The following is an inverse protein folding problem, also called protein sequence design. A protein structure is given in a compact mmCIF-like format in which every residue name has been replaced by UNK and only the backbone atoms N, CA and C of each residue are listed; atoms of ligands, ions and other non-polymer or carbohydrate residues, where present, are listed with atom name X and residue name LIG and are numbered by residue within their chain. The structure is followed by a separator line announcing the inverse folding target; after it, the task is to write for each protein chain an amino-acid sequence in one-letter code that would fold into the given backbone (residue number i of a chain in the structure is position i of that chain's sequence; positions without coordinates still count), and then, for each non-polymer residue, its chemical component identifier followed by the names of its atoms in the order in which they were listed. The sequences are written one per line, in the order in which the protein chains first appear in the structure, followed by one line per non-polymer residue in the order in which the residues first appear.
data_IF_610969335971
#
_entry.id   IF_610969335971
#
_cell.length_a   1.000
_cell.length_b   1.000
_cell.length_c   1.000
_cell.angle_alpha   90.00
_cell.angle_beta   90.00
_cell.angle_gamma   90.00
#
_symmetry.space_group_name_H-M   'P 1'
#
loop_
_entity.id
_entity.type
_entity.pdbx_description
1 polymer ?
#
# COMPACT_ATOMS: atom_id res chain seq x y z
N UNK A 1 -10.60 14.03 21.89
CA UNK A 1 -9.27 14.93 20.93
C UNK A 1 -8.31 13.61 20.87
N UNK A 2 -8.10 12.78 19.75
CA UNK A 2 -7.23 12.14 19.03
C UNK A 2 -6.75 12.00 17.82
N UNK A 3 -7.29 12.82 16.85
CA UNK A 3 -7.55 13.17 15.44
C UNK A 3 -5.83 14.19 15.23
N UNK A 4 -5.47 15.11 16.23
CA UNK A 4 -4.35 16.02 16.29
C UNK A 4 -2.92 15.35 16.27
N UNK A 5 -2.54 13.99 16.30
CA UNK A 5 -1.52 14.01 16.22
C UNK A 5 -0.99 13.29 14.74
N UNK A 6 -1.94 12.70 13.92
CA UNK A 6 -1.17 12.70 12.55
C UNK A 6 -1.75 13.10 11.30
N UNK A 7 -2.41 14.22 11.48
CA UNK A 7 -3.58 14.74 10.58
C UNK A 7 -3.35 14.39 9.35
N UNK A 8 -3.90 13.11 8.91
CA UNK A 8 -4.53 12.19 7.79
C UNK A 8 -4.93 13.22 6.34
N UNK A 9 -5.84 14.40 7.13
CA UNK A 9 -6.43 14.75 5.90
C UNK A 9 -5.47 16.07 5.14
N UNK A 10 -4.39 16.42 6.17
CA UNK A 10 -3.38 17.28 5.51
C UNK A 10 -2.51 16.66 4.29
N UNK A 11 -2.08 15.65 5.04
CA UNK A 11 -1.24 14.07 4.13
C UNK A 11 -1.83 13.77 3.31
N UNK A 12 -3.41 13.53 2.79
CA UNK A 12 -4.34 12.81 2.44
C UNK A 12 -4.33 13.92 1.28
N UNK A 13 -4.65 15.25 1.39
CA UNK A 13 -4.51 16.77 0.32
C UNK A 13 -3.05 16.78 -0.18
N UNK A 14 -2.00 16.56 0.39
CA UNK A 14 -0.92 16.26 0.03
C UNK A 14 -0.39 15.19 -1.08
N UNK A 15 -0.81 13.77 -0.77
CA UNK A 15 -1.01 13.12 -1.84
C UNK A 15 -1.87 13.19 -2.84
N UNK A 16 -3.11 13.58 -2.88
CA UNK A 16 -3.73 13.93 -4.04
C UNK A 16 -3.09 14.82 -4.47
N UNK A 17 -2.64 16.12 -4.04
CA UNK A 17 -1.65 16.80 -5.11
C UNK A 17 -0.50 16.22 -6.05
N UNK A 18 -0.14 15.13 -4.69
CA UNK A 18 1.19 14.71 -6.16
C UNK A 18 0.88 13.42 -7.07
N UNK A 19 -0.30 12.58 -6.74
CA UNK A 19 -1.24 11.78 -7.60
C UNK A 19 -1.78 12.49 -9.08
N UNK A 20 -2.35 14.00 -8.66
CA UNK A 20 -2.53 14.52 -9.72
C UNK A 20 -1.61 14.67 -11.01
N UNK A 21 -0.22 14.59 -10.22
CA UNK A 21 1.13 15.29 -11.38
C UNK A 21 1.11 14.05 -12.22
N UNK A 22 0.72 12.95 -11.66
CA UNK A 22 0.53 11.57 -12.64
C UNK A 22 0.27 11.43 -13.97
N UNK A 23 -1.02 12.97 -14.93
CA UNK A 23 -1.77 12.61 -15.71
C UNK A 23 -3.16 11.51 -15.88
N UNK A 24 -2.87 10.93 -16.68
CA UNK A 24 -4.18 9.86 -16.92
C UNK A 24 -3.84 8.97 -15.91
N UNK A 25 -2.92 8.33 -15.26
CA UNK A 25 -2.96 7.35 -14.27
C UNK A 25 -2.59 8.18 -12.78
N UNK A 26 -2.87 9.32 -12.99
CA UNK A 26 -3.07 10.03 -11.25
C UNK A 26 -4.72 10.33 -11.45
N UNK A 27 -5.56 10.33 -12.56
CA UNK A 27 -7.16 10.68 -12.48
C UNK A 27 -7.28 9.07 -11.74
N UNK A 28 -6.97 8.36 -12.88
CA UNK A 28 -7.14 6.81 -12.34
C UNK A 28 -7.22 6.56 -10.57
N UNK A 29 -5.77 6.88 -10.73
CA UNK A 29 -5.64 6.35 -9.00
C UNK A 29 -6.17 7.47 -7.82
N UNK A 30 -6.91 9.09 -8.63
CA UNK A 30 -7.91 9.53 -7.60
C UNK A 30 -9.05 9.13 -7.87
N UNK A 31 -9.27 8.51 -8.47
CA UNK A 31 -10.53 7.56 -8.89
C UNK A 31 -11.02 6.11 -7.24
N UNK A 32 -9.60 5.73 -7.46
CA UNK A 32 -9.23 4.37 -7.14
C UNK A 32 -9.69 5.17 -5.31
N UNK A 33 -8.49 6.02 -5.05
CA UNK A 33 -9.02 6.60 -3.51
C UNK A 33 -10.22 7.26 -3.20
N UNK A 34 -10.55 7.68 -4.02
CA UNK A 34 -12.41 8.11 -3.62
C UNK A 34 -13.11 6.47 -3.73
N UNK A 35 -12.79 5.61 -4.44
CA UNK A 35 -13.23 4.76 -4.07
C UNK A 35 -13.17 3.54 -3.10
N UNK A 36 -11.98 3.82 -2.54
CA UNK A 36 -11.66 3.26 -1.11
C UNK A 36 -12.50 4.20 0.11
N UNK A 37 -12.54 5.25 -0.08
CA UNK A 37 -14.00 6.12 1.17
C UNK A 37 -15.06 5.42 0.59
N UNK A 38 -15.78 5.13 -0.62
CA UNK A 38 -16.93 4.39 -0.78
C UNK A 38 -16.93 3.04 -0.38
N UNK A 39 -15.88 2.45 -0.26
CA UNK A 39 -15.56 1.04 0.61
C UNK A 39 -15.91 1.18 2.10
N UNK A 40 -15.84 2.17 2.85
CA UNK A 40 -15.90 2.72 4.27
C UNK A 40 -14.30 2.49 4.62
N UNK A 41 -13.24 2.34 4.05
CA UNK A 41 -12.18 2.80 4.73
C UNK A 41 -11.77 3.69 5.58
N UNK A 42 -11.10 3.87 6.67
CA UNK A 42 -10.38 5.30 7.44
C UNK A 42 -9.47 5.91 6.56
N UNK A 43 -9.60 6.88 7.07
CA UNK A 43 -8.79 7.68 6.20
C UNK A 43 -7.25 7.27 6.44
N UNK A 44 -6.81 6.69 7.80
CA UNK A 44 -5.36 6.55 7.98
C UNK A 44 -5.30 5.22 7.27
N UNK A 45 -6.08 4.22 6.72
CA UNK A 45 -5.98 3.24 5.68
C UNK A 45 -5.68 3.42 4.11
N UNK A 46 -6.49 4.74 3.78
CA UNK A 46 -6.52 5.59 2.82
C UNK A 46 -5.57 6.37 2.15
N UNK A 47 -4.71 7.12 3.30
CA UNK A 47 -3.57 7.46 3.40
C UNK A 47 -2.30 6.83 2.79
N UNK A 48 -2.20 5.94 4.00
CA UNK A 48 -1.56 4.52 3.64
C UNK A 48 -1.49 3.93 2.37
N UNK A 49 -2.65 3.68 1.94
CA UNK A 49 -2.72 3.35 0.48
C UNK A 49 -2.25 4.45 -0.59
N UNK A 50 -2.79 5.93 -0.57
CA UNK A 50 -2.37 6.90 -1.16
C UNK A 50 -0.47 7.60 -1.00
N UNK A 51 -0.20 6.86 0.30
CA UNK A 51 1.35 6.80 -0.11
C UNK A 51 1.79 5.85 -1.24
N UNK A 52 1.46 4.22 -1.08
CA UNK A 52 1.74 3.53 -1.76
C UNK A 52 1.44 3.83 -3.19
N UNK A 53 0.67 4.66 -3.72
CA UNK A 53 -0.17 4.44 -4.53
C UNK A 53 0.93 5.62 -5.51
N UNK A 54 1.50 6.41 -4.51
CA UNK A 54 2.75 7.46 -5.20
C UNK A 54 3.81 6.73 -5.97
N UNK A 55 4.31 5.72 -4.50
CA UNK A 55 5.48 4.95 -5.10
C UNK A 55 5.45 4.16 -6.69
N UNK A 56 4.22 2.97 -6.72
CA UNK A 56 3.77 2.50 -7.58
C UNK A 56 3.34 2.97 -9.21
N UNK A 57 3.37 4.51 -9.07
CA UNK A 57 3.08 5.58 -10.29
C UNK A 57 4.02 6.26 -10.46
N UNK A 58 5.50 5.95 -9.95
CA UNK A 58 6.91 6.35 -10.28
C UNK A 58 7.53 5.25 -10.99
N UNK A 59 6.90 4.14 -10.97
CA UNK A 59 7.79 3.21 -11.72
C UNK A 59 6.65 2.32 -12.83
N UNK A 60 5.45 2.75 -13.00
CA UNK A 60 4.38 2.28 -13.61
C UNK A 60 4.94 3.50 -14.93
N UNK A 61 4.91 2.74 -16.06
CA UNK A 61 5.19 3.29 -17.41
C UNK A 61 4.36 2.94 -18.29
N UNK A 62 3.03 2.57 -17.42
CA UNK A 62 1.64 1.68 -18.99
C UNK A 62 0.89 2.27 -18.19
N UNK A 63 -0.73 2.77 -19.00
CA UNK A 63 -1.20 2.82 -18.57
C UNK A 63 -2.73 1.47 -17.69
N UNK A 64 -3.25 2.25 -16.70
CA UNK A 64 -3.70 1.05 -15.82
C UNK A 64 -4.80 0.26 -16.07
N UNK A 65 -5.36 0.96 -16.97
CA UNK A 65 -6.53 0.07 -17.66
C UNK A 65 -6.34 -0.93 -18.23
N UNK A 66 -5.06 -0.52 -19.69
CA UNK A 66 -4.50 -1.34 -20.12
C UNK A 66 -3.69 -2.34 -19.62
N UNK A 67 -2.99 -2.61 -18.29
CA UNK A 67 -2.21 -2.95 -17.99
C UNK A 67 -2.19 -4.45 -18.11
N UNK A 68 -1.09 -5.11 -18.56
CA UNK A 68 -0.79 -6.69 -18.83
C UNK A 68 -0.44 -7.07 -17.92
N UNK A 69 -0.08 -8.53 -17.82
CA UNK A 69 0.27 -9.08 -17.19
C UNK A 69 1.81 -9.21 -16.75
N UNK A 70 2.71 -8.61 -18.41
CA UNK A 70 4.26 -8.95 -18.18
C UNK A 70 3.83 -7.15 -17.39
N UNK A 71 3.35 -6.68 -17.75
CA UNK A 71 3.32 -5.18 -16.84
C UNK A 71 3.54 -5.57 -15.73
N UNK A 72 2.54 -5.84 -15.01
CA UNK A 72 2.28 -5.99 -13.52
C UNK A 72 3.58 -6.98 -13.33
N UNK A 73 4.33 -8.13 -13.95
CA UNK A 73 5.20 -8.55 -13.02
C UNK A 73 6.70 -7.45 -13.33
N UNK A 74 6.49 -6.71 -14.41
CA UNK A 74 7.68 -5.71 -13.77
C UNK A 74 8.02 -4.69 -12.93
N UNK A 75 6.25 -4.73 -12.41
CA UNK A 75 6.15 -3.50 -11.24
C UNK A 75 6.59 -4.63 -9.74
N UNK A 76 6.46 -5.64 -10.10
CA UNK A 76 6.02 -7.09 -8.81
C UNK A 76 7.68 -7.34 -8.44
N UNK A 77 8.95 -7.47 -9.78
CA UNK A 77 9.89 -7.91 -9.76
C UNK A 77 10.69 -6.32 -9.08
N UNK A 78 10.47 -5.23 -9.69
CA UNK A 78 10.75 -3.87 -8.73
C UNK A 78 10.76 -3.73 -7.31
N UNK A 79 9.24 -4.13 -6.70
CA UNK A 79 9.37 -4.22 -5.52
C UNK A 79 9.72 -5.22 -5.01
N UNK A 80 10.28 -6.44 -5.47
CA UNK A 80 11.10 -7.24 -4.98
C UNK A 80 12.28 -7.23 -4.66
N UNK A 81 12.80 -6.29 -5.39
CA UNK A 81 14.02 -5.92 -5.56
C UNK A 81 14.49 -4.69 -4.65
N UNK A 82 13.68 -3.88 -4.08
CA UNK A 82 13.80 -3.12 -3.11
C UNK A 82 14.05 -3.48 -1.39
N UNK A 83 14.98 -2.97 -1.12
CA UNK A 83 15.34 -3.25 0.38
C UNK A 83 14.43 -2.75 1.38
N UNK A 84 13.20 -3.11 1.45
CA UNK A 84 12.04 -2.66 2.07
C UNK A 84 11.92 -4.09 2.90
N UNK A 85 11.27 -4.12 4.11
CA UNK A 85 10.42 -5.06 5.14
C UNK A 85 9.35 -5.97 3.79
N UNK A 86 9.49 -7.32 4.35
CA UNK A 86 8.90 -7.99 3.70
C UNK A 86 7.24 -7.45 3.77
N UNK A 87 7.10 -7.40 4.86
CA UNK A 87 5.53 -6.35 5.33
C UNK A 87 5.02 -5.41 3.93
N UNK A 88 6.03 -4.46 4.17
CA UNK A 88 6.44 -3.09 3.25
C UNK A 88 6.26 -3.90 1.68
N UNK A 89 6.78 -4.53 1.15
CA UNK A 89 7.11 -5.55 -0.23
C UNK A 89 5.25 -5.78 -0.02
N UNK A 90 4.58 -6.66 0.66
CA UNK A 90 3.26 -7.02 1.17
C UNK A 90 2.25 -6.46 0.66
N UNK A 91 2.31 -5.30 1.44
CA UNK A 91 1.80 -4.06 1.52
C UNK A 91 1.25 -3.27 -0.04
N UNK A 92 2.69 -3.01 -0.49
CA UNK A 92 3.08 -2.59 -2.16
C UNK A 92 1.86 -3.31 -2.87
N UNK A 93 2.36 -4.45 -2.88
CA UNK A 93 1.76 -5.54 -3.82
C UNK A 93 0.21 -5.80 -3.68
N UNK A 94 -0.49 -5.51 -2.72
CA UNK A 94 -1.72 -5.74 -2.00
C UNK A 94 -2.52 -4.04 -3.48
N UNK A 95 -1.68 -3.19 -3.28
CA UNK A 95 -2.45 -1.63 -3.28
C UNK A 95 -2.26 -2.24 -4.71
N UNK A 96 -1.27 -2.64 -5.58
CA UNK A 96 -0.82 -2.79 -6.91
C UNK A 96 -1.78 -3.64 -7.62
N UNK A 97 -2.31 -4.71 -6.75
CA UNK A 97 -4.02 -5.34 -7.01
C UNK A 97 -4.72 -5.04 -7.13
N UNK A 98 -5.00 -3.76 -6.02
CA UNK A 98 -6.70 -3.28 -5.90
C UNK A 98 -6.66 -2.19 -6.72
N UNK A 99 -5.67 -1.33 -7.28
CA UNK A 99 -5.43 -0.48 -8.50
C UNK A 99 -6.02 -0.56 -9.52
N UNK A 100 -4.93 -2.28 -10.03
CA UNK A 100 -4.89 -2.91 -11.20
C UNK A 100 -6.78 -3.17 -11.55
N UNK A 101 -7.38 -4.05 -10.15
CA UNK A 101 -8.44 -4.40 -10.45
C UNK A 101 -9.69 -3.28 -10.39
N UNK A 102 -9.21 -2.24 -9.51
CA UNK A 102 -10.55 -0.96 -9.76
C UNK A 102 -10.42 -0.39 -11.30
N UNK A 103 -9.07 -0.71 -12.03
CA UNK A 103 -8.84 0.38 -13.10
C UNK A 103 -9.17 -0.44 -13.82
N UNK A 104 -9.10 -1.99 -13.95
CA UNK A 104 -10.12 -3.11 -14.86
C UNK A 104 -11.75 -3.16 -14.98
N UNK A 105 -12.17 -2.76 -13.38
CA UNK A 105 -13.29 -3.11 -13.43
C UNK A 105 -14.36 -2.27 -12.08
N UNK A 106 -13.86 -0.88 -11.87
CA UNK A 106 -14.18 0.00 -11.50
C UNK A 106 -14.72 0.18 -9.93
N UNK A 107 -14.46 -1.38 -9.78
CA UNK A 107 -14.69 -1.31 -7.85
C UNK A 107 -13.06 -2.40 -7.75
N UNK A 108 -12.79 -2.35 -5.93
CA UNK A 108 -11.52 -3.38 -5.53
C UNK A 108 -12.70 -4.09 -4.11
N UNK A 109 -13.57 -4.42 -4.82
CA UNK A 109 -14.04 -4.62 -3.52
C UNK A 109 -14.54 -6.78 -3.25
N UNK A 110 -14.82 -6.49 -2.25
CA UNK A 110 -14.25 -8.53 -2.48
C UNK A 110 -15.17 -9.60 -2.90
N UNK A 111 -16.58 -8.93 -3.60
CA UNK A 111 -17.23 -9.66 -4.62
C UNK A 111 -16.63 -9.58 -6.03
N UNK A 112 -15.61 -8.30 -6.62
CA UNK A 112 -15.38 -7.89 -7.54
C UNK A 112 -14.57 -8.77 -7.98
N UNK A 113 -14.50 -9.63 -9.42
CA UNK A 113 -13.32 -10.41 -9.89
C UNK A 113 -11.94 -9.82 -9.81
N UNK A 114 -11.29 -10.86 -9.47
CA UNK A 114 -9.66 -10.73 -9.40
C UNK A 114 -9.58 -10.41 -10.85
N UNK A 115 -8.28 -9.30 -11.92
CA UNK A 115 -8.21 -9.68 -12.90
C UNK A 115 -6.61 -10.79 -13.23
N UNK A 116 -6.56 -11.40 -14.41
CA UNK A 116 -5.96 -12.58 -14.35
C UNK A 116 -4.52 -12.08 -14.48
N UNK A 117 -4.35 -10.39 -14.56
CA UNK A 117 -2.61 -10.11 -14.40
C UNK A 117 -2.12 -9.81 -12.75
N UNK A 118 -3.39 -9.87 -12.39
CA UNK A 118 -2.77 -9.77 -10.37
C UNK A 118 -3.15 -10.89 -9.69
N UNK A 119 -4.23 -11.78 -10.49
CA UNK A 119 -4.25 -12.87 -9.70
C UNK A 119 -3.35 -13.72 -9.11
N UNK A 120 -2.41 -14.09 -10.02
CA UNK A 120 -1.36 -14.87 -9.08
C UNK A 120 -0.35 -14.04 -8.41
N UNK A 121 -0.11 -12.83 -8.09
CA UNK A 121 0.05 -11.99 -6.76
C UNK A 121 -0.39 -13.07 -5.25
N UNK A 122 0.42 -13.51 -4.78
CA UNK A 122 0.11 -13.70 -3.64
C UNK A 122 0.41 -13.06 -2.64
N UNK A 123 -0.81 -12.77 -1.46
CA UNK A 123 -1.09 -11.63 -0.73
C UNK A 123 -1.07 -12.31 1.01
N UNK A 124 -0.16 -13.36 0.73
CA UNK A 124 0.17 -13.72 2.28
C UNK A 124 1.47 -13.57 2.94
N UNK A 125 1.21 -13.33 4.51
CA UNK A 125 2.99 -13.07 5.12
C UNK A 125 3.29 -14.29 5.88
N UNK A 126 4.40 -15.23 5.81
CA UNK A 126 4.60 -16.16 5.88
C UNK A 126 5.57 -15.54 6.82
N UNK A 127 6.24 -14.47 6.91
CA UNK A 127 7.39 -13.96 8.06
C UNK A 127 6.62 -14.29 9.45
N UNK A 128 7.64 -14.27 10.51
CA UNK A 128 7.20 -14.22 11.84
C UNK A 128 7.17 -12.47 12.71
N UNK A 129 6.34 -12.33 13.27
CA UNK A 129 5.99 -10.88 13.40
C UNK A 129 7.35 -10.30 14.44
N UNK A 130 7.74 -9.28 13.51
CA UNK A 130 9.37 -8.57 14.27
C UNK A 130 8.42 -7.34 15.79
N UNK A 131 7.26 -7.75 15.87
CA UNK A 131 7.02 -7.39 17.01
C UNK A 131 8.02 -7.45 18.30
N UNK A 132 8.39 -6.51 19.08
CA UNK A 132 8.89 -6.99 20.65
C UNK A 132 7.93 -7.90 21.29
N UNK A 133 8.17 -8.84 21.24
CA UNK A 133 6.70 -9.68 22.36
C UNK A 133 8.33 -8.80 24.27
N UNK A 134 7.34 -9.33 25.53
CA UNK A 134 7.34 -8.98 26.78
C UNK A 134 8.92 -10.10 26.68
N UNK A 135 8.80 -11.09 26.13
CA UNK A 135 10.02 -11.96 26.51
C UNK A 135 11.36 -11.08 25.84
N UNK A 136 10.98 -10.39 24.78
CA UNK A 136 12.38 -9.70 24.52
C UNK A 136 12.71 -7.74 24.65
N UNK A 137 12.03 -8.14 25.99
CA UNK A 137 12.50 -6.55 26.65
C UNK A 137 13.34 -7.13 28.03
N UNK A 138 14.88 -6.71 27.89
CA UNK A 138 14.88 -6.88 28.95
C UNK A 138 14.54 -6.61 30.24
N UNK A 139 14.53 -7.55 31.51
CA UNK A 139 14.20 -7.60 32.93
C UNK A 139 14.29 -6.19 33.40
N UNK A 140 13.73 -5.78 34.71
CA UNK A 140 13.86 -5.28 35.53
C UNK A 140 15.45 -4.94 36.00
N UNK A 141 16.11 -6.24 36.63
CA UNK A 141 17.19 -6.44 36.66
C UNK A 141 18.36 -6.25 35.98
N UNK A 142 17.85 -6.94 34.57
CA UNK A 142 18.86 -6.79 33.63
C UNK A 142 19.64 -5.55 33.68
N UNK A 143 18.37 -4.97 33.22
CA UNK A 143 18.28 -3.24 33.32
C UNK A 143 19.29 -2.51 34.78
N UNK A 144 18.60 -2.74 36.06
CA UNK A 144 19.94 -2.34 36.45
C UNK A 144 20.92 -2.99 36.73
N UNK A 145 21.30 -4.11 36.53
CA UNK A 145 22.89 -4.50 36.16
C UNK A 145 24.34 -3.90 34.97
N UNK A 146 23.12 -3.16 33.90
CA UNK A 146 23.83 -2.35 32.83
C UNK A 146 24.15 -0.69 33.22
N UNK A 147 23.55 -0.52 34.53
CA UNK A 147 23.49 0.80 34.94
C UNK A 147 24.14 1.60 36.37
N UNK A 148 23.91 0.58 37.44
CA UNK A 148 25.13 -0.11 38.32
C UNK A 148 26.58 0.18 37.60
#
# INVERSE_FOLDING_TARGET
MKSEIYDYDERLERYRRIIAGFGHNGEVALRFIDHLFSLGLSEARVAKFAGHVIALLRVIDFELEKATRRDVERVVAWINRQPYREWTKLDKKLVLRKIIQYAKYGSCDRNTPVPPEVAWIKITCGGRDGRVTPEALIGEDEFRAMVE
#
